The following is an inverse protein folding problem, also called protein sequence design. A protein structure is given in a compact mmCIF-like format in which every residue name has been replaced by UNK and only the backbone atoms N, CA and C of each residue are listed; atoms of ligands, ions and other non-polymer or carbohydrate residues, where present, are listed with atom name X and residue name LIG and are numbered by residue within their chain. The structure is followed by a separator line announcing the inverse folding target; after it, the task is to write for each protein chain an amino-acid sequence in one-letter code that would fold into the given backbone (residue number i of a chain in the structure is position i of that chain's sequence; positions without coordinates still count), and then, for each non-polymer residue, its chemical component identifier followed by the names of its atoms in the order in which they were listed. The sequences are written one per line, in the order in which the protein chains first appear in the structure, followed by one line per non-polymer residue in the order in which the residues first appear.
data_IF_269693072026
#
_entry.id   IF_269693072026
#
_cell.length_a   1.000
_cell.length_b   1.000
_cell.length_c   1.000
_cell.angle_alpha   90.00
_cell.angle_beta   90.00
_cell.angle_gamma   90.00
#
_symmetry.space_group_name_H-M   'P 1'
#
loop_
_entity.id
_entity.type
_entity.pdbx_description
1 polymer ?
#
# COMPACT_ATOMS: atom_id res chain seq x y z
N UNK A 1 -2.06 -42.94 -4.63
CA UNK A 1 -3.27 -41.63 -3.85
C UNK A 1 -2.53 -40.94 -3.43
N UNK A 2 -2.08 -39.28 -4.55
CA UNK A 2 -2.86 -38.44 -4.46
C UNK A 2 -3.20 -37.58 -3.35
N UNK A 3 -2.83 -36.54 -3.24
CA UNK A 3 -2.99 -35.25 -4.23
C UNK A 3 -1.70 -34.19 -3.69
N UNK A 4 -0.83 -33.64 -4.57
CA UNK A 4 -0.41 -32.65 -5.01
C UNK A 4 -1.40 -31.73 -5.70
N UNK A 5 -1.61 -30.58 -5.46
CA UNK A 5 -2.71 -29.54 -6.13
C UNK A 5 -2.39 -28.60 -5.15
N UNK A 6 -1.25 -27.40 -5.32
CA UNK A 6 -1.37 -26.39 -5.08
C UNK A 6 -2.70 -25.26 -5.70
N UNK A 7 -3.44 -24.41 -5.15
CA UNK A 7 -4.50 -23.05 -5.72
C UNK A 7 -3.27 -22.20 -5.13
N UNK A 8 -2.24 -21.76 -6.22
CA UNK A 8 -1.69 -20.66 -6.22
C UNK A 8 -2.29 -20.47 -7.53
N UNK A 9 -3.45 -19.22 -7.30
CA UNK A 9 -3.88 -18.89 -8.63
C UNK A 9 -3.01 -17.61 -8.91
N UNK A 10 -2.58 -17.75 -10.54
CA UNK A 10 -1.16 -16.80 -10.78
C UNK A 10 -1.89 -15.51 -10.52
N UNK A 11 -1.36 -14.47 -9.94
CA UNK A 11 -1.73 -12.89 -9.73
C UNK A 11 -1.93 -12.39 -11.47
N UNK A 12 -3.03 -11.63 -11.06
CA UNK A 12 -3.47 -11.69 -12.73
C UNK A 12 -2.74 -10.79 -13.52
N UNK A 13 -1.93 -10.94 -14.70
CA UNK A 13 -1.91 -10.58 -15.21
C UNK A 13 -1.90 -8.95 -15.49
N UNK A 14 -1.15 -8.02 -15.20
CA UNK A 14 -1.24 -6.07 -14.88
C UNK A 14 -0.83 -5.95 -16.20
N UNK A 15 -2.04 -5.21 -16.80
CA UNK A 15 -1.63 -5.01 -18.19
C UNK A 15 -0.51 -4.15 -18.29
N UNK A 16 0.20 -4.12 -19.50
CA UNK A 16 1.62 -3.82 -19.52
C UNK A 16 0.77 -2.25 -20.25
N UNK A 17 1.41 -1.37 -19.46
CA UNK A 17 1.00 0.12 -19.83
C UNK A 17 1.46 0.60 -21.46
N UNK A 18 0.67 1.16 -22.17
CA UNK A 18 1.51 2.01 -23.30
C UNK A 18 2.04 3.13 -22.60
N UNK A 19 3.66 2.92 -22.94
CA UNK A 19 4.51 3.52 -22.52
C UNK A 19 4.68 4.85 -23.51
N UNK A 20 3.49 6.36 -23.03
CA UNK A 20 3.38 7.40 -23.73
C UNK A 20 4.30 8.49 -22.79
N UNK A 21 4.98 8.72 -23.75
CA UNK A 21 6.33 9.63 -23.31
C UNK A 21 5.78 11.27 -22.73
N UNK A 22 6.33 11.08 -21.52
CA UNK A 22 5.41 12.44 -20.82
C UNK A 22 4.45 12.22 -20.40
N UNK A 23 4.22 10.91 -19.85
CA UNK A 23 2.39 10.99 -19.18
C UNK A 23 2.77 10.54 -17.69
N UNK A 24 2.99 11.31 -16.72
CA UNK A 24 3.15 10.90 -15.11
C UNK A 24 1.95 10.65 -14.60
N UNK A 25 2.12 9.77 -13.76
CA UNK A 25 0.54 9.59 -12.62
C UNK A 25 0.87 9.76 -11.53
N UNK A 26 0.17 10.53 -10.61
CA UNK A 26 -0.23 10.55 -9.46
C UNK A 26 -1.46 10.09 -8.62
N UNK A 27 -1.35 9.36 -7.71
CA UNK A 27 -2.30 9.02 -7.29
C UNK A 27 -2.59 9.56 -5.58
N UNK A 28 -3.37 9.86 -5.16
CA UNK A 28 -3.68 10.43 -3.99
C UNK A 28 -4.63 9.46 -3.24
N UNK A 29 -4.61 9.07 -2.13
CA UNK A 29 -5.97 8.20 -1.09
C UNK A 29 -5.80 8.18 0.22
N UNK A 30 -6.80 8.42 0.66
CA UNK A 30 -7.13 8.84 2.12
C UNK A 30 -7.36 6.95 2.90
N UNK A 31 -6.47 6.42 3.08
CA UNK A 31 -6.54 4.94 3.33
C UNK A 31 -6.77 4.33 4.17
N UNK A 32 -7.45 5.58 5.40
CA UNK A 32 -8.35 5.40 6.77
C UNK A 32 -7.86 4.23 7.26
N UNK A 33 -6.03 4.25 7.71
CA UNK A 33 -5.43 3.28 8.56
C UNK A 33 -5.81 2.43 7.87
N UNK A 34 -6.07 1.85 6.62
CA UNK A 34 -6.22 0.59 5.71
C UNK A 34 -7.43 -0.08 5.81
N UNK A 35 -8.21 0.57 6.96
CA UNK A 35 -9.55 -0.09 7.24
C UNK A 35 -10.68 0.30 6.13
N UNK A 36 -11.12 -1.38 5.37
CA UNK A 36 -11.90 -1.07 4.45
C UNK A 36 -13.19 -1.10 5.18
N UNK A 37 -14.51 -1.49 4.12
CA UNK A 37 -16.01 -1.18 4.51
C UNK A 37 -15.98 -2.29 5.40
N UNK A 38 -15.66 -3.43 4.82
CA UNK A 38 -15.53 -4.40 5.67
C UNK A 38 -15.12 -4.23 7.10
N UNK A 39 -14.60 -3.29 7.68
CA UNK A 39 -13.90 -2.67 8.77
C UNK A 39 -12.90 -3.61 9.26
N UNK A 40 -12.37 -4.19 8.33
CA UNK A 40 -10.80 -5.57 8.24
C UNK A 40 -9.67 -3.98 8.50
N UNK A 41 -8.83 -3.86 9.14
CA UNK A 41 -7.65 -3.23 8.86
C UNK A 41 -6.64 -4.35 8.00
N UNK A 42 -6.51 -4.28 6.41
CA UNK A 42 -5.70 -4.85 5.81
C UNK A 42 -5.40 -3.86 4.61
N UNK A 43 -3.61 -3.66 5.12
CA UNK A 43 -2.91 -2.56 4.08
C UNK A 43 -2.41 -3.56 3.10
N UNK A 44 -2.66 -4.24 2.86
CA UNK A 44 -2.36 -5.43 1.48
C UNK A 44 -3.20 -4.89 0.82
N UNK A 45 -4.17 -5.11 1.01
CA UNK A 45 -5.40 -4.42 -0.13
C UNK A 45 -4.89 -3.06 -0.75
N UNK A 46 -4.88 -2.29 0.18
CA UNK A 46 -3.94 -0.29 -0.31
C UNK A 46 -2.88 -0.68 -1.72
N UNK A 47 -2.04 -1.49 -1.29
CA UNK A 47 -0.94 -1.43 -1.80
C UNK A 47 -1.23 -2.85 -3.11
N UNK A 48 -2.35 -3.61 -2.98
CA UNK A 48 -2.51 -4.23 -4.44
C UNK A 48 -2.93 -3.18 -5.16
N UNK A 49 -4.13 -2.30 -4.80
CA UNK A 49 -4.66 -1.44 -5.24
C UNK A 49 -3.65 -0.13 -6.23
N UNK A 50 -2.67 0.47 -5.44
CA UNK A 50 -1.45 0.72 -5.81
C UNK A 50 -1.03 0.46 -7.29
N UNK A 51 -0.38 -0.74 -6.58
CA UNK A 51 0.58 -1.49 -7.82
C UNK A 51 -0.66 -1.81 -9.33
N UNK A 52 -1.67 -1.69 -9.40
CA UNK A 52 -2.60 -1.79 -10.04
C UNK A 52 -2.98 -0.62 -10.77
N UNK A 53 -2.49 0.61 -9.89
CA UNK A 53 -2.66 2.02 -10.80
C UNK A 53 -1.33 2.34 -11.29
N UNK A 54 -0.31 1.60 -10.67
CA UNK A 54 1.28 1.49 -11.24
C UNK A 54 1.68 3.00 -11.24
N UNK A 55 1.54 3.87 -10.38
CA UNK A 55 1.86 5.81 -10.12
C UNK A 55 3.40 5.69 -10.12
N UNK A 56 3.49 6.85 -10.37
CA UNK A 56 4.99 7.50 -10.20
C UNK A 56 5.15 7.93 -9.05
N UNK A 57 4.00 8.68 -8.62
CA UNK A 57 4.08 9.07 -6.84
C UNK A 57 2.51 8.89 -6.41
N UNK A 58 2.94 8.30 -5.03
CA UNK A 58 1.59 8.33 -4.02
C UNK A 58 1.31 9.14 -3.28
N UNK A 59 0.55 9.86 -3.02
CA UNK A 59 0.39 10.53 -1.60
C UNK A 59 -0.76 10.21 -0.78
N UNK A 60 -0.66 9.58 0.85
CA UNK A 60 -1.63 9.01 1.08
C UNK A 60 -1.82 9.89 2.63
N UNK A 61 -3.25 9.85 3.40
CA UNK A 61 -3.77 10.45 3.98
C UNK A 61 -4.06 9.31 4.83
N UNK A 62 -4.19 9.64 6.42
CA UNK A 62 -4.61 8.80 7.69
C UNK A 62 -3.89 7.40 7.74
N UNK A 63 -2.30 7.47 7.33
CA UNK A 63 -1.64 6.29 7.44
C UNK A 63 -0.99 6.48 8.94
N UNK A 64 -1.12 4.92 9.78
CA UNK A 64 -0.36 4.81 10.57
C UNK A 64 0.66 4.26 10.75
N UNK A 65 1.86 4.36 11.21
CA UNK A 65 3.17 3.42 11.32
C UNK A 65 3.45 3.28 12.71
N UNK A 66 3.27 2.01 13.34
CA UNK A 66 4.03 1.52 14.39
C UNK A 66 5.24 0.92 14.23
N UNK A 67 6.15 1.35 15.16
CA UNK A 67 7.64 0.56 15.11
C UNK A 67 7.26 -0.59 15.91
N UNK A 68 8.42 -1.47 15.82
CA UNK A 68 8.48 -2.64 16.81
C UNK A 68 7.20 -3.74 16.98
N UNK A 69 6.61 -3.66 15.75
CA UNK A 69 5.42 -4.88 15.53
C UNK A 69 5.18 -6.03 14.45
N UNK A 70 4.69 -6.24 13.83
CA UNK A 70 4.35 -6.92 12.51
C UNK A 70 4.65 -5.93 11.86
N UNK A 71 5.15 -6.38 10.76
CA UNK A 71 5.46 -5.17 9.18
C UNK A 71 4.11 -4.38 8.78
N UNK A 72 2.77 -4.95 8.52
CA UNK A 72 1.67 -3.88 8.31
C UNK A 72 1.56 -3.26 9.62
N UNK A 73 1.97 -3.12 10.84
CA UNK A 73 1.89 -2.25 11.22
C UNK A 73 2.23 -0.84 11.19
N UNK A 74 3.55 -1.17 10.16
CA UNK A 74 4.22 -0.11 9.56
C UNK A 74 3.41 0.44 8.46
N UNK A 75 2.62 1.18 7.90
CA UNK A 75 1.65 1.11 7.03
C UNK A 75 2.40 1.89 5.81
N UNK A 76 3.39 2.86 6.19
CA UNK A 76 4.18 4.08 5.00
C UNK A 76 5.57 2.86 4.67
N UNK A 77 6.39 2.02 5.44
CA UNK A 77 7.02 1.11 5.47
C UNK A 77 6.22 0.01 4.54
N UNK A 78 5.65 -0.90 4.68
CA UNK A 78 4.43 -1.71 3.83
C UNK A 78 4.32 -0.95 2.24
N UNK A 79 3.91 -0.82 2.42
CA UNK A 79 3.33 0.20 1.03
C UNK A 79 4.79 0.54 0.08
N UNK A 80 5.39 1.20 0.98
CA UNK A 80 6.92 1.55 0.05
C UNK A 80 7.83 0.37 -0.54
N UNK A 81 7.75 -0.46 0.88
CA UNK A 81 8.29 -1.84 -0.04
C UNK A 81 7.43 -2.59 -1.19
N UNK A 82 6.05 -2.69 -0.76
CA UNK A 82 5.30 -3.57 -2.19
C UNK A 82 5.69 -2.77 -3.03
N UNK A 83 5.89 -1.63 -3.43
CA UNK A 83 5.72 -1.02 -4.45
C UNK A 83 7.27 -0.56 -5.37
N UNK A 84 8.29 -0.43 -4.44
CA UNK A 84 9.64 -0.05 -4.50
C UNK A 84 10.20 1.45 -4.45
N UNK A 85 9.15 1.64 -3.54
CA UNK A 85 9.38 3.30 -3.46
C UNK A 85 10.27 3.77 -2.42
N UNK A 86 10.44 4.82 -1.95
CA UNK A 86 10.99 5.82 -1.11
C UNK A 86 9.79 6.19 -0.38
N UNK A 87 10.01 6.80 1.10
CA UNK A 87 8.60 7.30 1.76
C UNK A 87 9.15 7.97 2.66
N UNK A 88 8.35 9.52 3.01
CA UNK A 88 8.48 10.09 4.13
C UNK A 88 7.29 10.22 4.90
N UNK A 89 6.93 10.47 6.35
CA UNK A 89 5.94 10.51 6.58
C UNK A 89 5.90 12.17 7.55
N UNK A 90 4.76 13.04 6.88
CA UNK A 90 4.66 14.25 7.51
C UNK A 90 3.08 13.69 8.85
N UNK A 91 4.06 13.56 9.86
CA UNK A 91 3.40 13.49 11.20
C UNK A 91 2.05 14.22 11.40
N UNK A 92 1.11 14.24 11.76
CA UNK A 92 0.35 15.18 12.33
C UNK A 92 -0.02 14.95 13.79
N UNK A 93 0.05 13.42 14.08
CA UNK A 93 -0.46 13.13 15.66
C UNK A 93 0.54 12.18 16.40
N UNK A 94 0.74 11.72 16.81
CA UNK A 94 0.78 10.55 17.81
C UNK A 94 -0.22 9.59 17.37
N UNK A 95 -0.63 8.69 17.57
CA UNK A 95 -1.62 7.35 17.75
C UNK A 95 -1.15 5.89 17.72
N UNK A 96 -1.30 5.61 19.10
CA UNK A 96 -1.27 4.09 19.38
C UNK A 96 0.47 3.97 19.47
N UNK A 97 1.07 5.15 19.91
CA UNK A 97 2.61 4.92 20.19
C UNK A 97 3.26 4.93 18.42
N UNK A 98 2.70 5.29 17.80
CA UNK A 98 3.05 5.42 15.98
C UNK A 98 3.17 6.81 16.07
N UNK A 99 3.43 6.95 14.42
CA UNK A 99 3.09 8.33 13.84
C UNK A 99 2.48 8.17 12.77
N UNK A 100 1.14 9.07 13.11
CA UNK A 100 0.06 9.16 12.36
C UNK A 100 -0.02 10.53 11.47
N UNK A 101 -0.25 10.64 10.03
CA UNK A 101 -0.68 11.46 9.20
C UNK A 101 -0.42 11.23 7.81
N UNK A 102 0.56 12.22 7.48
CA UNK A 102 0.53 12.20 5.61
C UNK A 102 1.73 11.37 5.06
N UNK A 103 1.63 10.37 3.99
CA UNK A 103 2.98 10.22 3.26
C UNK A 103 3.41 9.86 2.15
N UNK A 104 4.15 10.55 1.17
CA UNK A 104 4.57 10.58 0.01
C UNK A 104 5.79 9.92 -0.12
#
# INVERSE_FOLDING_TARGET
MNRKTKFQQPAPELKTREEKPGLFRVVTYNIHKGRGMDRRNRIQRVAEILQSLSPDIVALQEVLSVEGKEPEAHQARFIAEALGFHFRIGETRRLRGGAYGNVT
#
